data_IF_909786304401
#
_entry.id   IF_909786304401
#
_cell.length_a   1.000
_cell.length_b   1.000
_cell.length_c   1.000
_cell.angle_alpha   90.00
_cell.angle_beta   90.00
_cell.angle_gamma   90.00
#
_symmetry.space_group_name_H-M   'P 1'
#
loop_
_entity.id
_entity.type
_entity.pdbx_description
1 polymer ?
#
# COMPACT_ATOMS: atom_id res chain seq x y z
N UNK A 1 -13.55 -78.04 -27.84
CA UNK A 1 -12.51 -77.70 -28.00
C UNK A 1 -13.11 -76.33 -28.77
N UNK A 2 -13.47 -75.85 -29.55
CA UNK A 2 -13.36 -74.97 -30.61
C UNK A 2 -14.10 -73.83 -29.54
N UNK A 3 -14.98 -74.11 -29.12
CA UNK A 3 -16.13 -73.02 -28.65
C UNK A 3 -15.35 -72.26 -27.29
N UNK A 4 -14.31 -73.23 -26.85
CA UNK A 4 -13.61 -72.36 -25.61
C UNK A 4 -12.37 -71.79 -25.87
N UNK A 5 -11.71 -71.94 -27.25
CA UNK A 5 -10.97 -71.18 -28.15
C UNK A 5 -11.70 -69.54 -28.48
N UNK A 6 -12.51 -69.49 -29.09
CA UNK A 6 -13.32 -68.68 -29.41
C UNK A 6 -13.86 -67.80 -28.02
N UNK A 7 -14.49 -68.02 -27.39
CA UNK A 7 -14.65 -67.82 -26.03
C UNK A 7 -13.23 -66.80 -25.13
N UNK A 8 -12.28 -67.84 -25.63
CA UNK A 8 -10.95 -67.11 -24.69
C UNK A 8 -10.47 -66.28 -25.62
N UNK A 9 -10.54 -65.89 -27.15
CA UNK A 9 -9.88 -65.09 -28.38
C UNK A 9 -10.68 -63.89 -28.03
N UNK A 10 -12.05 -64.11 -27.79
CA UNK A 10 -12.94 -62.90 -27.58
C UNK A 10 -12.79 -62.04 -26.58
N UNK A 11 -12.90 -62.99 -24.94
CA UNK A 11 -12.64 -61.99 -24.08
C UNK A 11 -11.07 -61.39 -24.10
N UNK A 12 -10.19 -61.92 -24.61
CA UNK A 12 -8.69 -61.31 -24.94
C UNK A 12 -8.51 -60.16 -25.58
N UNK A 13 -9.48 -60.43 -26.68
CA UNK A 13 -9.33 -58.97 -27.71
C UNK A 13 -10.51 -58.01 -27.27
N UNK A 14 -11.30 -58.45 -26.67
CA UNK A 14 -12.51 -56.94 -26.07
C UNK A 14 -11.24 -56.77 -24.54
N UNK A 15 -11.24 -57.05 -23.65
CA UNK A 15 -9.98 -56.43 -22.82
C UNK A 15 -8.91 -55.92 -23.49
N UNK A 16 -8.39 -56.27 -24.14
CA UNK A 16 -7.41 -55.59 -24.88
C UNK A 16 -7.55 -54.41 -25.56
N UNK A 17 -8.99 -54.68 -26.49
CA UNK A 17 -9.74 -53.24 -27.33
C UNK A 17 -10.24 -52.22 -26.38
N UNK A 18 -10.58 -52.92 -25.63
CA UNK A 18 -11.32 -52.03 -24.29
C UNK A 18 -10.18 -50.75 -23.21
N UNK A 19 -9.09 -51.93 -22.83
CA UNK A 19 -8.13 -51.20 -21.54
C UNK A 19 -7.62 -50.22 -22.89
N UNK A 20 -6.98 -50.31 -24.12
CA UNK A 20 -6.06 -49.37 -24.99
C UNK A 20 -6.96 -48.41 -25.31
N UNK A 21 -8.16 -48.62 -26.10
CA UNK A 21 -9.18 -47.34 -26.26
C UNK A 21 -9.49 -46.58 -24.92
N UNK A 22 -9.73 -46.85 -23.91
CA UNK A 22 -10.07 -46.05 -22.92
C UNK A 22 -8.63 -45.73 -22.32
N UNK A 23 -7.38 -46.24 -22.20
CA UNK A 23 -6.46 -45.26 -21.63
C UNK A 23 -6.18 -44.49 -23.17
N UNK A 24 -6.21 -44.40 -24.12
CA UNK A 24 -5.61 -43.71 -24.99
C UNK A 24 -6.66 -42.44 -25.05
N UNK A 25 -7.84 -42.85 -25.28
CA UNK A 25 -9.21 -41.77 -24.84
C UNK A 25 -9.18 -41.08 -23.92
N UNK A 26 -8.98 -41.18 -22.58
CA UNK A 26 -8.64 -40.73 -21.59
C UNK A 26 -7.30 -40.12 -21.62
N UNK A 27 -6.13 -40.51 -21.76
CA UNK A 27 -4.62 -39.65 -21.76
C UNK A 27 -5.08 -38.26 -22.81
N UNK A 28 -5.81 -38.29 -23.97
CA UNK A 28 -5.80 -37.86 -24.90
C UNK A 28 -6.95 -36.80 -24.86
N UNK A 29 -8.02 -37.02 -24.12
CA UNK A 29 -8.59 -36.07 -23.78
C UNK A 29 -8.29 -35.31 -22.77
N UNK A 30 -7.96 -35.59 -21.48
CA UNK A 30 -7.20 -35.49 -20.40
C UNK A 30 -6.60 -34.22 -20.42
N UNK A 31 -5.60 -34.38 -21.48
CA UNK A 31 -4.45 -33.64 -22.27
C UNK A 31 -4.62 -31.90 -22.95
N UNK A 32 -5.81 -32.66 -23.77
CA UNK A 32 -6.36 -31.38 -24.44
C UNK A 32 -7.46 -30.89 -23.11
N UNK A 33 -7.76 -31.16 -22.67
CA UNK A 33 -8.91 -30.07 -21.34
C UNK A 33 -8.00 -29.61 -20.98
N UNK A 34 -6.73 -30.30 -20.22
CA UNK A 34 -6.34 -29.90 -19.11
C UNK A 34 -5.73 -28.14 -19.92
N UNK A 35 -4.82 -28.97 -21.09
CA UNK A 35 -4.35 -27.60 -21.93
C UNK A 35 -5.22 -26.37 -22.54
N UNK A 36 -6.31 -26.62 -22.89
CA UNK A 36 -7.50 -25.82 -23.14
C UNK A 36 -7.75 -24.70 -21.97
N UNK A 37 -7.80 -25.79 -20.25
CA UNK A 37 -8.31 -25.13 -19.46
C UNK A 37 -7.29 -24.22 -19.11
N UNK A 38 -5.75 -25.01 -19.30
CA UNK A 38 -4.84 -23.54 -18.68
C UNK A 38 -4.74 -22.80 -19.44
N UNK A 39 -4.86 -22.67 -21.08
CA UNK A 39 -4.89 -21.83 -22.20
C UNK A 39 -5.80 -20.42 -22.05
N UNK A 40 -6.94 -21.19 -21.65
CA UNK A 40 -8.23 -20.06 -21.20
C UNK A 40 -7.90 -19.75 -19.86
N UNK A 41 -7.79 -20.68 -18.81
CA UNK A 41 -6.88 -19.16 -17.76
C UNK A 41 -6.24 -18.15 -18.10
N UNK A 42 -4.82 -18.95 -18.56
CA UNK A 42 -3.76 -17.55 -18.76
C UNK A 42 -4.42 -16.49 -19.98
N UNK A 43 -5.02 -16.98 -21.29
CA UNK A 43 -5.85 -15.89 -21.48
C UNK A 43 -6.97 -15.14 -21.22
N UNK A 44 -7.66 -15.71 -19.78
CA UNK A 44 -8.73 -14.62 -19.15
C UNK A 44 -7.75 -14.21 -18.03
N UNK A 45 -6.35 -14.09 -17.71
CA UNK A 45 -5.48 -13.45 -16.21
C UNK A 45 -5.17 -12.41 -17.70
N UNK A 46 -4.62 -12.78 -18.60
CA UNK A 46 -3.57 -11.90 -19.61
C UNK A 46 -5.08 -10.65 -20.27
N UNK A 47 -6.41 -11.42 -20.38
CA UNK A 47 -7.39 -10.62 -20.51
C UNK A 47 -7.79 -9.65 -19.83
N UNK A 48 -7.77 -9.76 -18.67
CA UNK A 48 -7.91 -9.25 -17.11
C UNK A 48 -6.63 -7.87 -17.11
N UNK A 49 -5.44 -8.50 -17.14
CA UNK A 49 -4.28 -7.59 -16.86
C UNK A 49 -4.92 -6.49 -18.31
N UNK A 50 -5.41 -6.79 -19.45
CA UNK A 50 -5.56 -6.21 -21.04
C UNK A 50 -6.31 -5.17 -20.39
N UNK A 51 -7.47 -4.91 -19.70
CA UNK A 51 -8.47 -4.64 -19.93
C UNK A 51 -8.52 -3.54 -18.72
N UNK A 52 -7.58 -4.08 -17.48
CA UNK A 52 -7.05 -2.65 -16.83
C UNK A 52 -5.66 -2.24 -16.79
N UNK A 53 -4.93 -1.17 -17.19
CA UNK A 53 -3.70 -0.68 -18.43
C UNK A 53 -3.00 -1.16 -16.87
N UNK A 54 -1.93 -1.46 -17.42
CA UNK A 54 -0.25 -2.42 -16.67
C UNK A 54 -0.33 -1.38 -15.16
N UNK A 55 -0.56 0.01 -15.26
CA UNK A 55 -0.63 0.62 -13.95
C UNK A 55 -1.95 0.35 -12.79
N UNK A 56 -3.18 -0.11 -13.37
CA UNK A 56 -4.17 -0.60 -12.69
C UNK A 56 -3.88 -2.03 -12.23
N UNK A 57 -3.24 -2.67 -12.40
CA UNK A 57 -2.95 -3.83 -12.66
C UNK A 57 -2.00 -3.78 -11.54
N UNK A 58 -1.08 -3.31 -11.47
CA UNK A 58 0.62 -2.62 -10.77
C UNK A 58 -0.21 -2.49 -9.24
N UNK A 59 -1.32 -1.52 -9.18
CA UNK A 59 -1.76 -0.97 -8.42
C UNK A 59 -2.96 -2.05 -7.31
N UNK A 60 -3.59 -2.52 -7.89
CA UNK A 60 -4.46 -3.80 -7.54
C UNK A 60 -3.18 -4.65 -6.33
N UNK A 61 -2.51 -5.48 -7.27
CA UNK A 61 -1.04 -5.76 -6.33
C UNK A 61 -0.53 -4.66 -5.26
N UNK A 62 -0.39 -3.66 -5.14
CA UNK A 62 0.32 -3.20 -4.41
C UNK A 62 -0.75 -2.67 -3.15
N UNK A 63 -2.23 -2.61 -3.54
CA UNK A 63 -3.35 -2.25 -2.28
C UNK A 63 -3.66 -3.86 -1.85
N UNK A 64 -3.24 -4.71 -2.66
CA UNK A 64 -3.24 -6.32 -1.91
C UNK A 64 -2.20 -6.54 -1.02
N UNK A 65 -0.78 -6.29 -1.08
CA UNK A 65 0.32 -6.14 -0.43
C UNK A 65 0.26 -5.29 1.01
N UNK A 66 -0.44 -4.03 0.73
CA UNK A 66 -0.44 -2.98 2.08
C UNK A 66 -1.53 -3.67 2.73
N UNK A 67 -2.74 -4.08 2.30
CA UNK A 67 -3.25 -4.74 2.86
C UNK A 67 -2.88 -6.15 3.67
N UNK A 68 -1.85 -6.86 3.61
CA UNK A 68 -1.62 -7.96 3.94
C UNK A 68 -0.52 -7.45 4.98
N UNK A 69 0.06 -6.81 4.78
CA UNK A 69 1.03 -6.09 5.76
C UNK A 69 1.47 -4.50 5.07
N UNK A 70 1.77 -3.98 6.37
CA UNK A 70 2.22 -2.34 6.36
C UNK A 70 2.32 -1.72 7.92
N UNK A 71 3.39 -1.24 7.90
CA UNK A 71 4.03 -0.37 9.18
C UNK A 71 2.83 0.28 9.43
N UNK A 72 2.96 -0.15 11.13
CA UNK A 72 1.99 0.85 11.91
C UNK A 72 1.89 1.95 11.49
N UNK A 73 0.54 2.43 12.17
CA UNK A 73 0.25 3.90 12.14
C UNK A 73 0.04 4.35 11.05
N UNK A 74 0.62 3.41 9.78
CA UNK A 74 0.52 4.13 8.14
C UNK A 74 -0.99 4.25 7.90
N UNK A 75 -1.05 4.79 6.76
CA UNK A 75 -2.48 4.51 6.00
C UNK A 75 -2.08 4.82 4.78
N UNK A 76 -2.39 4.03 3.73
CA UNK A 76 -2.30 4.32 1.98
C UNK A 76 -3.82 3.59 1.77
N UNK A 77 -4.79 4.74 1.01
CA UNK A 77 -5.87 3.46 0.67
C UNK A 77 -6.28 4.56 -0.84
N UNK A 78 -6.75 4.00 -2.10
CA UNK A 78 -7.42 4.77 -3.05
C UNK A 78 -8.53 5.36 -2.92
N UNK A 79 -8.73 6.52 -3.32
CA UNK A 79 -10.03 7.41 -3.27
C UNK A 79 -11.07 7.25 -3.67
N UNK A 80 -12.18 7.63 -3.20
CA UNK A 80 -13.52 7.10 -3.58
C UNK A 80 -14.03 8.05 -4.76
N UNK A 81 -14.22 7.80 -5.91
CA UNK A 81 -15.12 8.42 -6.56
C UNK A 81 -16.37 8.81 -6.25
N UNK A 82 -17.43 9.97 -7.12
CA UNK A 82 -18.39 10.63 -6.22
C UNK A 82 -19.93 9.47 -6.68
N UNK A 83 -19.77 8.38 -7.31
CA UNK A 83 -19.93 7.50 -7.70
C UNK A 83 -19.93 6.33 -6.53
N UNK A 84 -19.06 6.62 -6.10
CA UNK A 84 -18.43 5.34 -4.80
C UNK A 84 -17.45 4.49 -5.29
N UNK A 85 -17.12 4.04 -6.38
CA UNK A 85 -16.07 3.60 -7.57
C UNK A 85 -14.91 3.95 -6.55
N UNK A 86 -14.07 2.91 -6.65
CA UNK A 86 -12.32 3.32 -6.25
C UNK A 86 -11.81 4.02 -7.33
N UNK A 87 -11.06 5.01 -7.21
CA UNK A 87 -10.07 5.28 -8.21
C UNK A 87 -8.52 5.40 -7.74
N UNK A 88 -8.14 3.94 -8.14
CA UNK A 88 -6.85 3.53 -8.36
C UNK A 88 -5.63 4.82 -8.26
N UNK A 89 -5.62 5.44 -9.14
CA UNK A 89 -4.59 6.16 -9.89
C UNK A 89 -4.25 7.69 -8.79
N UNK A 90 -5.53 7.60 -7.53
CA UNK A 90 -5.13 8.48 -6.78
C UNK A 90 -5.70 8.03 -5.26
N UNK A 91 -4.41 8.05 -4.39
CA UNK A 91 -4.55 7.68 -3.05
C UNK A 91 -4.17 8.72 -1.80
N UNK A 92 -5.12 8.25 -0.81
CA UNK A 92 -4.98 8.72 0.29
C UNK A 92 -4.07 8.02 1.23
N UNK A 93 -3.21 8.99 1.66
CA UNK A 93 -1.83 7.96 2.73
C UNK A 93 -1.85 9.40 3.51
N UNK A 94 -1.35 8.56 5.28
CA UNK A 94 -0.77 9.38 6.52
C UNK A 94 0.42 8.69 6.81
N UNK A 95 1.23 9.28 7.47
CA UNK A 95 2.16 9.25 7.50
C UNK A 95 2.36 9.46 8.90
N UNK A 96 2.72 8.65 9.84
CA UNK A 96 2.72 8.81 11.46
C UNK A 96 4.10 9.66 11.67
N UNK A 97 4.62 10.65 12.41
CA UNK A 97 5.72 10.79 13.10
C UNK A 97 6.75 9.72 13.57
N UNK A 98 7.87 9.76 13.47
CA UNK A 98 8.85 8.76 14.22
C UNK A 98 9.47 9.31 15.87
N UNK A 99 9.45 8.10 16.58
CA UNK A 99 9.47 8.30 17.92
C UNK A 99 10.86 8.87 18.15
N UNK A 100 10.52 9.57 19.23
CA UNK A 100 12.35 10.42 19.55
C UNK A 100 12.23 11.80 18.33
N UNK A 101 11.50 11.96 17.80
CA UNK A 101 11.65 13.13 16.98
C UNK A 101 10.82 14.50 17.08
N UNK A 102 10.78 15.40 17.10
CA UNK A 102 10.26 16.57 16.25
C UNK A 102 8.53 16.26 15.91
N UNK A 103 8.50 15.58 15.26
CA UNK A 103 7.56 14.85 14.26
C UNK A 103 6.62 13.78 15.19
N UNK A 104 6.78 13.51 16.56
CA UNK A 104 6.17 12.43 16.86
C UNK A 104 5.17 12.73 17.64
N UNK A 105 3.99 12.04 17.73
CA UNK A 105 2.52 12.20 17.78
C UNK A 105 1.67 13.06 16.43
N UNK A 106 2.49 13.53 15.59
CA UNK A 106 2.39 14.24 14.39
C UNK A 106 1.30 12.62 13.61
N UNK A 107 0.72 13.03 12.56
CA UNK A 107 0.21 11.96 11.73
C UNK A 107 0.04 13.27 10.34
N UNK A 108 0.65 13.14 8.98
CA UNK A 108 0.81 13.56 8.18
C UNK A 108 0.23 13.21 6.80
N UNK A 109 -0.97 14.08 6.49
CA UNK A 109 -1.72 13.39 5.51
C UNK A 109 -1.20 14.02 4.31
N UNK A 110 -0.61 12.70 3.09
CA UNK A 110 -0.36 13.14 1.57
C UNK A 110 -1.45 12.28 0.59
N UNK A 111 -1.72 12.95 -0.43
CA UNK A 111 -1.81 12.57 -1.59
C UNK A 111 -1.01 11.69 -2.51
N UNK A 112 -1.01 10.52 -2.79
CA UNK A 112 0.00 9.72 -3.65
C UNK A 112 -0.48 10.02 -5.22
N UNK A 113 -0.36 10.49 -6.20
CA UNK A 113 -0.79 10.31 -7.51
C UNK A 113 -0.04 9.83 -8.36
N UNK A 114 -0.82 9.24 -9.37
CA UNK A 114 -0.06 8.13 -10.29
C UNK A 114 -0.50 8.26 -11.68
N UNK A 115 0.70 8.45 -12.42
CA UNK A 115 -0.02 8.81 -14.01
C UNK A 115 -0.30 7.34 -14.73
N UNK A 116 -0.66 7.30 -15.85
CA UNK A 116 -0.88 5.93 -16.81
C UNK A 116 -0.09 5.07 -16.77
N UNK A 117 1.36 5.75 -17.37
CA UNK A 117 2.57 5.10 -17.31
C UNK A 117 3.28 4.71 -16.25
N UNK A 118 2.58 4.32 -14.64
CA UNK A 118 3.47 4.04 -13.87
C UNK A 118 3.21 2.20 -13.71
N UNK A 119 4.36 1.22 -13.52
CA UNK A 119 5.11 1.92 -12.57
C UNK A 119 6.30 2.33 -13.23
N UNK A 120 6.68 2.36 -14.62
CA UNK A 120 7.87 3.30 -15.38
C UNK A 120 8.05 4.88 -14.81
N UNK A 121 7.04 5.69 -14.82
CA UNK A 121 6.90 6.77 -13.71
C UNK A 121 6.82 6.35 -12.58
N UNK A 122 7.32 7.21 -11.48
CA UNK A 122 7.18 8.03 -10.19
C UNK A 122 5.87 8.26 -9.65
N UNK A 123 4.68 8.15 -8.31
CA UNK A 123 3.81 8.61 -7.92
C UNK A 123 4.53 9.76 -7.73
N UNK A 124 3.74 11.17 -7.88
CA UNK A 124 3.57 11.87 -7.62
C UNK A 124 3.48 12.12 -6.16
N UNK A 125 3.89 12.52 -4.84
CA UNK A 125 3.28 13.01 -3.83
C UNK A 125 3.26 13.82 -3.19
N UNK A 126 2.40 14.24 -2.46
CA UNK A 126 1.85 15.95 -1.98
C UNK A 126 1.54 16.11 -0.85
N UNK A 127 1.59 16.93 0.34
CA UNK A 127 1.01 16.79 1.25
C UNK A 127 -0.16 17.78 1.64
N UNK A 128 -0.78 17.26 2.02
CA UNK A 128 -2.37 17.98 1.83
C UNK A 128 -2.98 18.09 3.57
N UNK A 129 -2.62 19.44 4.40
CA UNK A 129 -2.03 20.36 3.89
C UNK A 129 -0.69 20.55 3.50
N UNK A 130 0.15 21.30 3.04
CA UNK A 130 1.19 21.73 3.01
C UNK A 130 2.18 21.78 4.15
N UNK A 131 2.88 21.21 4.35
CA UNK A 131 3.64 21.14 5.55
C UNK A 131 5.24 22.04 5.05
N UNK A 132 5.73 22.34 6.63
CA UNK A 132 6.80 23.62 6.64
C UNK A 132 8.15 22.46 6.66
N UNK A 133 8.90 21.90 5.66
CA UNK A 133 9.71 21.36 5.38
C UNK A 133 10.66 21.55 4.24
N UNK A 134 12.34 21.67 4.81
CA UNK A 134 13.06 22.15 3.47
C UNK A 134 13.10 21.07 2.26
N UNK A 135 12.63 20.08 1.97
CA UNK A 135 12.43 19.60 1.00
C UNK A 135 10.80 18.46 0.97
N UNK A 136 10.04 20.18 1.02
CA UNK A 136 8.79 19.80 0.60
C UNK A 136 8.17 21.35 0.05
N UNK A 137 7.57 21.40 -1.13
CA UNK A 137 7.83 22.48 -2.03
C UNK A 137 6.49 23.30 -1.80
N UNK A 138 6.32 24.61 -0.97
CA UNK A 138 4.72 25.20 -0.86
C UNK A 138 3.60 24.71 -1.53
N UNK A 139 3.81 24.14 -2.52
CA UNK A 139 2.41 23.02 -3.33
C UNK A 139 2.25 22.17 -2.16
N UNK A 140 3.29 21.34 -1.80
CA UNK A 140 3.06 20.48 -0.93
C UNK A 140 3.70 19.07 -1.46
N UNK A 141 4.21 19.43 -2.37
CA UNK A 141 5.06 18.47 -3.27
C UNK A 141 6.40 18.31 -2.83
N UNK A 142 6.44 16.62 -2.20
CA UNK A 142 7.71 16.17 -1.67
C UNK A 142 8.82 16.05 -3.16
N UNK A 143 9.94 16.49 -2.32
CA UNK A 143 11.39 16.45 -3.41
C UNK A 143 12.12 15.09 -2.50
N UNK A 144 12.27 13.96 -3.31
CA UNK A 144 12.89 12.67 -2.76
C UNK A 144 13.15 11.86 -4.14
N UNK A 145 14.44 11.39 -4.14
CA UNK A 145 15.10 10.95 -4.97
C UNK A 145 14.12 9.71 -5.63
N UNK A 146 13.88 8.63 -4.49
CA UNK A 146 12.63 7.65 -4.70
C UNK A 146 11.38 8.07 -5.40
N UNK A 147 11.14 9.09 -5.76
CA UNK A 147 10.18 9.96 -6.70
C UNK A 147 10.58 10.73 -8.10
N UNK A 148 11.91 10.58 -8.17
CA UNK A 148 12.50 11.60 -9.16
C UNK A 148 12.98 10.30 -10.38
N UNK A 149 12.73 10.24 -11.70
CA UNK A 149 12.50 9.49 -12.74
C UNK A 149 13.69 9.73 -13.19
N UNK A 150 14.72 10.64 -12.80
CA UNK A 150 16.38 10.40 -13.50
C UNK A 150 17.00 10.23 -12.65
N UNK A 151 16.88 10.19 -11.23
CA UNK A 151 17.56 9.44 -9.90
C UNK A 151 17.32 8.16 -9.08
N UNK A 152 16.69 7.82 -8.05
CA UNK A 152 16.47 6.59 -7.76
C UNK A 152 15.49 5.65 -7.56
N UNK A 153 14.24 6.60 -8.83
CA UNK A 153 13.35 5.37 -9.22
C UNK A 153 13.43 4.33 -10.10
N UNK A 154 12.79 3.01 -9.47
CA UNK A 154 12.53 2.36 -10.18
C UNK A 154 11.39 1.17 -9.78
N UNK A 155 11.02 1.05 -11.23
CA UNK A 155 9.54 0.63 -10.85
C UNK A 155 9.43 -0.80 -9.96
N UNK A 156 10.21 -1.06 -9.84
CA UNK A 156 10.16 -2.49 -8.53
C UNK A 156 10.03 -1.86 -6.78
N UNK A 157 10.36 -0.59 -6.91
CA UNK A 157 10.21 0.62 -5.52
C UNK A 157 8.50 0.55 -4.99
N UNK A 158 8.11 -0.08 -4.09
CA UNK A 158 6.60 -0.21 -3.47
C UNK A 158 6.44 1.01 -3.11
N UNK A 159 4.94 1.35 -2.50
CA UNK A 159 4.62 1.98 -1.81
C UNK A 159 4.24 2.39 -0.63
N UNK A 160 5.30 1.01 0.24
CA UNK A 160 5.22 0.81 1.43
C UNK A 160 7.02 1.94 1.31
N UNK A 161 7.99 1.25 0.51
CA UNK A 161 9.51 1.84 0.58
C UNK A 161 9.09 3.13 0.31
N UNK A 162 7.89 3.97 -0.46
CA UNK A 162 8.10 5.36 -0.47
C UNK A 162 7.60 6.03 0.60
N UNK A 163 6.84 5.36 1.24
CA UNK A 163 5.97 6.22 2.43
C UNK A 163 7.03 6.20 3.83
N UNK A 164 7.75 5.01 4.02
CA UNK A 164 8.87 4.70 4.91
C UNK A 164 10.49 5.87 4.18
N UNK A 165 10.56 5.84 3.05
CA UNK A 165 11.26 6.86 2.85
C UNK A 165 10.95 8.43 2.61
N UNK A 166 9.55 8.50 2.71
CA UNK A 166 9.13 9.92 3.54
C UNK A 166 9.10 10.34 5.12
N UNK A 167 8.74 9.43 5.52
CA UNK A 167 8.89 9.12 6.94
C UNK A 167 10.42 9.63 7.26
N UNK A 168 11.01 8.86 7.14
CA UNK A 168 12.74 8.99 7.23
C UNK A 168 13.00 10.75 6.89
N UNK A 169 12.66 11.18 5.29
CA UNK A 169 13.16 12.48 5.06
C UNK A 169 12.27 13.60 6.09
N UNK A 170 11.67 13.24 6.29
CA UNK A 170 10.31 14.22 7.67
C UNK A 170 12.13 14.39 8.70
N UNK A 171 12.64 13.35 8.96
CA UNK A 171 13.60 13.66 10.51
C UNK A 171 14.62 13.95 9.81
N UNK A 172 15.23 13.66 9.14
CA UNK A 172 16.96 13.20 8.11
C UNK A 172 16.68 14.70 6.48
N UNK A 173 16.00 15.45 6.61
CA UNK A 173 16.19 16.40 5.30
C UNK A 173 17.72 16.22 4.59
N UNK A 174 17.25 16.57 2.92
CA UNK A 174 18.42 16.66 2.16
C UNK A 174 19.09 17.86 2.26
N UNK A 175 19.81 18.07 2.69
CA UNK A 175 19.95 19.49 2.46
C UNK A 175 20.92 20.16 1.41
N UNK A 176 20.88 19.07 0.28
CA UNK A 176 21.51 19.39 -1.00
C UNK A 176 20.88 19.50 -1.76
N UNK A 177 19.69 19.42 -2.00
CA UNK A 177 18.28 19.66 -2.74
C UNK A 177 16.93 20.29 -1.95
N UNK A 178 17.42 21.67 -1.55
CA UNK A 178 16.31 22.21 -0.70
C UNK A 178 14.94 23.05 -1.76
N UNK A 179 13.67 22.51 -1.28
CA UNK A 179 12.82 22.67 -2.37
C UNK A 179 11.63 23.63 -1.29
N UNK A 180 12.11 24.34 -0.51
CA UNK A 180 11.54 25.36 0.45
C UNK A 180 12.94 26.09 1.25
N UNK A 181 13.09 27.73 0.94
CA UNK A 181 14.13 28.40 0.80
C UNK A 181 13.87 28.72 2.73
N UNK A 182 12.74 28.84 2.95
CA UNK A 182 12.46 29.50 4.61
C UNK A 182 12.94 28.35 5.14
N UNK A 183 12.40 27.48 4.93
CA UNK A 183 12.57 25.87 5.97
C UNK A 183 13.99 25.50 5.91
N UNK A 184 14.68 25.57 4.62
CA UNK A 184 15.94 25.34 4.86
C UNK A 184 16.77 26.11 5.78
N UNK A 185 17.10 27.63 5.44
CA UNK A 185 17.19 28.33 6.34
C UNK A 185 17.58 28.19 7.65
N UNK A 186 16.39 28.24 8.23
CA UNK A 186 15.64 28.03 9.89
C UNK A 186 16.31 26.59 10.11
N UNK A 187 16.66 25.88 9.22
CA UNK A 187 16.96 24.43 10.03
C UNK A 187 18.29 24.43 9.40
N UNK A 188 18.91 25.30 8.86
CA UNK A 188 20.54 25.60 8.76
C UNK A 188 20.89 26.12 10.01
N UNK A 189 20.27 27.61 9.99
CA UNK A 189 20.95 28.15 10.92
C UNK A 189 20.66 28.32 12.38
N UNK A 190 19.45 27.97 12.61
CA UNK A 190 18.60 27.55 13.86
C UNK A 190 18.03 26.39 14.36
N UNK A 191 18.09 25.53 14.29
CA UNK A 191 17.76 24.08 14.40
C UNK A 191 16.81 24.15 15.42
N UNK A 192 17.08 24.99 16.82
CA UNK A 192 16.08 24.84 17.73
C UNK A 192 14.82 25.38 17.41
N UNK A 193 14.64 26.53 16.72
CA UNK A 193 13.57 27.16 16.44
C UNK A 193 12.62 26.36 15.00
N UNK A 194 13.43 25.60 13.84
CA UNK A 194 13.22 24.79 13.39
C UNK A 194 12.37 23.37 13.99
N UNK A 195 13.11 22.90 15.12
CA UNK A 195 11.97 22.19 15.85
C UNK A 195 10.64 22.51 16.35
N UNK A 196 10.92 23.46 17.18
CA UNK A 196 9.26 23.83 17.30
C UNK A 196 8.24 24.22 16.53
N UNK A 197 8.13 24.41 15.53
CA UNK A 197 7.43 24.62 14.26
C UNK A 197 6.66 22.97 13.76
N UNK A 198 6.85 22.05 13.51
CA UNK A 198 6.34 20.47 13.31
C UNK A 198 4.86 20.64 13.99
N UNK A 199 5.39 20.96 15.83
CA UNK A 199 3.89 20.72 16.31
C UNK A 199 2.75 21.55 15.93
N UNK A 200 3.44 22.56 15.53
CA UNK A 200 1.59 23.64 14.96
C UNK A 200 1.46 23.79 13.81
N UNK A 201 1.86 22.93 13.28
CA UNK A 201 1.32 22.04 11.56
C UNK A 201 0.61 20.78 11.67
N UNK A 202 0.18 20.02 13.07
CA UNK A 202 -0.47 18.93 13.22
C UNK A 202 -1.93 19.09 13.73
N UNK A 203 -2.86 18.50 13.03
CA UNK A 203 -4.18 18.63 13.72
C UNK A 203 -4.02 17.40 15.15
N UNK A 204 -4.19 18.06 15.87
CA UNK A 204 -4.18 17.26 17.32
C UNK A 204 -5.52 16.75 16.99
N UNK A 205 -5.48 15.31 17.44
CA UNK A 205 -7.02 14.64 16.94
C UNK A 205 -7.98 15.32 17.80
N UNK A 206 -9.10 15.63 17.14
CA UNK A 206 -10.40 16.01 17.97
C UNK A 206 -10.66 14.94 19.15
N UNK A 207 -10.18 15.44 20.53
CA UNK A 207 -10.82 15.25 21.77
C UNK A 207 -11.93 14.07 21.24
N UNK A 208 -12.01 13.12 21.51
CA UNK A 208 -13.66 12.08 20.97
C UNK A 208 -14.50 12.58 21.93
N UNK A 209 -15.37 13.19 20.88
CA UNK A 209 -16.39 13.79 21.92
C UNK A 209 -17.22 12.65 22.28
N UNK A 210 -16.75 12.73 23.92
CA UNK A 210 -17.84 11.56 24.60
C UNK A 210 -19.37 11.80 24.55
N UNK A 211 -20.04 11.81 23.25
CA UNK A 211 -21.51 12.36 23.28
C UNK A 211 -22.10 11.19 22.60
N UNK A 212 -21.87 9.99 22.13
CA UNK A 212 -22.04 8.81 21.81
C UNK A 212 -22.66 7.38 23.02
N UNK A 213 -22.00 7.14 24.40
CA UNK A 213 -22.54 6.47 24.99
C UNK A 213 -23.74 7.03 25.85
N UNK A 214 -24.91 6.97 25.62
CA UNK A 214 -25.57 7.06 26.31
C UNK A 214 -25.48 5.84 27.85
N UNK A 215 -25.96 5.89 28.65
CA UNK A 215 -25.85 4.98 29.80
C UNK A 215 -26.45 3.84 29.61
N UNK A 216 -26.14 2.07 30.44
CA UNK A 216 -26.19 1.95 31.85
C UNK A 216 -25.22 0.97 32.81
N UNK A 217 -23.87 1.37 32.14
CA UNK A 217 -22.88 0.43 33.41
C UNK A 217 -21.89 1.29 33.82
N UNK A 218 -21.79 2.70 34.45
CA UNK A 218 -20.98 3.26 35.17
C UNK A 218 -20.90 2.69 36.51
N UNK A 219 -20.28 1.45 36.99
CA UNK A 219 -20.00 1.40 38.17
C UNK A 219 -18.75 0.31 38.46
N UNK A 220 -17.59 0.57 38.61
CA UNK A 220 -16.93 0.07 38.12
C UNK A 220 -15.43 0.56 37.15
N UNK A 221 -14.62 1.85 37.76
CA UNK A 221 -13.33 1.07 37.53
C UNK A 221 -12.96 3.28 37.86
N UNK A 222 -12.44 3.20 39.12
CA UNK A 222 -11.44 4.72 38.98
C UNK A 222 -10.70 3.69 39.35
N UNK A 223 -9.22 4.89 38.80
CA UNK A 223 -7.89 4.96 38.64
C UNK A 223 -7.68 4.68 37.39
N UNK A 224 -7.28 6.05 36.45
CA UNK A 224 -6.29 6.27 35.55
C UNK A 224 -5.92 7.38 34.54
N UNK A 225 -7.36 8.04 34.64
CA UNK A 225 -7.38 9.68 34.32
C UNK A 225 -6.55 10.58 34.98
N UNK A 226 -5.89 10.41 35.99
CA UNK A 226 -4.96 11.22 36.45
C UNK A 226 -3.15 11.57 36.56
N UNK A 227 -2.97 10.54 35.33
CA UNK A 227 -1.21 10.68 34.97
C UNK A 227 -0.68 11.57 34.04
N UNK A 228 -1.91 12.05 32.99
CA UNK A 228 -1.78 12.68 31.34
C UNK A 228 -1.87 14.10 31.78
N UNK A 229 -1.90 14.80 33.04
CA UNK A 229 -1.77 16.22 33.25
C UNK A 229 -1.05 17.16 33.86
N UNK A 230 -0.32 16.53 34.40
CA UNK A 230 1.18 16.40 35.60
C UNK A 230 2.32 16.53 34.90
N UNK A 231 2.47 16.13 33.50
CA UNK A 231 3.91 16.62 32.85
C UNK A 231 4.47 17.31 31.98
N UNK A 232 3.78 18.23 32.38
CA UNK A 232 4.05 20.02 31.44
C UNK A 232 4.61 21.48 32.51
N UNK A 233 4.69 20.80 33.84
CA UNK A 233 5.47 21.76 34.97
C UNK A 233 6.84 21.26 35.53
N UNK A 234 7.09 20.70 34.79
CA UNK A 234 9.03 20.18 35.84
C UNK A 234 10.39 20.68 34.65
N UNK A 235 9.67 21.22 33.72
CA UNK A 235 11.23 21.62 32.82
C UNK A 235 10.70 23.02 32.31
N UNK A 236 10.79 24.17 33.70
CA UNK A 236 10.99 25.75 33.51
C UNK A 236 10.88 26.24 35.23
N UNK A 237 11.77 25.73 35.51
CA UNK A 237 12.44 26.29 36.83
C UNK A 237 13.77 25.94 36.33
#
# INVERSE_FOLDING_TARGET
MLKNYLSIYLSIYLSIYLSIYLSIYLSIYLSIYLSIHFCLVDLSYLCVTTMSGIALGRLAEERKAWRKDHPFGFVARPTKNQDGSLNLMNWECAIPGKKSTPWEFGVYKLRMLFKDDYPSSPPKCKFEPPIFHPNVYPSGTVCLSLLDEDKDWRPAVTIKQILLGIQELLNEPNIKDPAQAEAYTIYCQNRSEYEKRPLCSSFVLPSFSLSLFAPPFCFLIPFLSHLCYYKKAIYAI
#
